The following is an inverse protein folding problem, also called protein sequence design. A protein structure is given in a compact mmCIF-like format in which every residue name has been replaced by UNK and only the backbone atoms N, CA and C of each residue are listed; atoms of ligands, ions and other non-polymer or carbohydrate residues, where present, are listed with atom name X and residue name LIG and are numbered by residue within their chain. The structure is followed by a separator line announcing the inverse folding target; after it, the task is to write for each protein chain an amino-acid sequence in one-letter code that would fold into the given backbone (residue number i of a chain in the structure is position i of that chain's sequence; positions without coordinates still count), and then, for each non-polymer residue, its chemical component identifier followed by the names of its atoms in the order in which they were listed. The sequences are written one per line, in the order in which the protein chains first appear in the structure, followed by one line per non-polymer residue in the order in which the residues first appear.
data_IF_455668288155
#
_entry.id   IF_455668288155
#
_cell.length_a   1.000
_cell.length_b   1.000
_cell.length_c   1.000
_cell.angle_alpha   90.00
_cell.angle_beta   90.00
_cell.angle_gamma   90.00
#
_symmetry.space_group_name_H-M   'P 1'
#
loop_
_entity.id
_entity.type
_entity.pdbx_description
1 polymer ?
#
# COMPACT_ATOMS: atom_id res chain seq x y z
N UNK A 1 -4.25 12.42 -4.72
CA UNK A 1 -4.48 13.78 -4.88
C UNK A 1 -4.87 14.02 -3.39
N UNK A 2 -4.48 15.43 -3.35
CA UNK A 2 -3.91 16.34 -2.35
C UNK A 2 -4.76 17.90 -2.16
N UNK A 3 -5.80 17.93 -1.44
CA UNK A 3 -6.10 19.26 -1.22
C UNK A 3 -6.60 19.97 0.44
N UNK A 4 -6.23 20.73 0.81
CA UNK A 4 -6.95 20.93 2.11
C UNK A 4 -8.56 20.84 3.03
N UNK A 5 -9.12 20.95 1.85
CA UNK A 5 -10.58 20.82 2.92
C UNK A 5 -11.25 19.44 1.87
N UNK A 6 -10.62 18.46 1.69
CA UNK A 6 -11.01 17.14 1.13
C UNK A 6 -12.02 16.86 2.31
N UNK A 7 -13.39 16.12 2.12
CA UNK A 7 -13.74 15.24 2.97
C UNK A 7 -13.19 13.80 3.47
N UNK A 8 -13.14 13.32 4.87
CA UNK A 8 -12.57 12.31 4.92
C UNK A 8 -13.76 10.66 3.87
N UNK A 9 -12.16 10.18 3.40
CA UNK A 9 -12.76 9.17 2.63
C UNK A 9 -11.90 7.86 2.79
N UNK A 10 -12.50 7.40 3.53
CA UNK A 10 -12.30 5.57 3.75
C UNK A 10 -12.89 5.21 3.22
N UNK A 11 -12.68 3.84 1.93
CA UNK A 11 -13.69 3.27 1.03
C UNK A 11 -13.58 2.27 0.13
N UNK A 12 -14.00 1.17 -0.05
CA UNK A 12 -14.31 0.59 -1.13
C UNK A 12 -15.46 0.49 -1.99
N UNK A 13 -15.23 1.08 -2.91
CA UNK A 13 -15.83 0.72 -3.97
C UNK A 13 -16.31 -0.63 -4.89
N UNK A 14 -17.48 -0.80 -4.93
CA UNK A 14 -18.55 -1.78 -5.45
C UNK A 14 -18.56 -1.85 -7.12
N UNK A 15 -18.19 -2.46 -7.64
CA UNK A 15 -18.31 -2.73 -9.36
C UNK A 15 -18.39 -3.71 -9.53
N UNK A 16 -18.56 -4.69 -10.95
CA UNK A 16 -19.97 -5.69 -11.47
C UNK A 16 -18.45 -6.54 -11.80
N UNK A 17 -17.13 -6.18 -11.41
CA UNK A 17 -15.59 -6.53 -11.52
C UNK A 17 -14.97 -7.86 -10.41
N UNK A 18 -14.32 -8.23 -10.69
CA UNK A 18 -13.69 -9.30 -9.45
C UNK A 18 -12.97 -8.56 -8.40
N UNK A 19 -12.34 -7.20 -8.63
CA UNK A 19 -11.68 -5.98 -8.16
C UNK A 19 -12.52 -5.15 -7.58
N UNK A 20 -12.21 -4.56 -6.33
CA UNK A 20 -12.89 -2.80 -6.04
C UNK A 20 -11.95 -1.91 -7.36
N UNK A 21 -13.07 -0.80 -8.49
CA UNK A 21 -12.75 0.05 -9.41
C UNK A 21 -11.82 0.71 -8.57
N UNK A 22 -11.59 1.45 -7.46
CA UNK A 22 -11.48 1.81 -6.32
C UNK A 22 -11.17 1.74 -5.04
N UNK A 23 -10.19 2.15 -4.38
CA UNK A 23 -10.49 1.97 -2.95
C UNK A 23 -9.43 3.63 -2.80
N UNK A 24 -9.92 3.37 -1.43
CA UNK A 24 -9.53 5.07 -0.92
C UNK A 24 -9.34 5.12 0.58
N UNK A 25 -8.36 5.85 1.08
CA UNK A 25 -7.83 5.89 2.54
C UNK A 25 -7.86 7.92 2.23
N UNK A 26 -8.04 8.32 3.53
CA UNK A 26 -7.64 9.84 3.56
C UNK A 26 -6.72 9.66 4.81
N UNK A 27 -5.32 10.52 4.42
CA UNK A 27 -4.40 10.77 4.91
C UNK A 27 -4.22 12.63 4.93
N UNK A 28 -3.10 12.77 6.41
CA UNK A 28 -2.43 14.15 6.14
C UNK A 28 -0.89 14.18 5.65
N UNK A 29 -1.02 15.41 5.19
CA UNK A 29 0.70 15.23 4.41
C UNK A 29 1.46 16.15 5.67
N UNK A 30 2.65 16.19 5.52
CA UNK A 30 3.52 17.05 6.59
C UNK A 30 3.24 18.51 6.43
N UNK A 31 2.34 18.89 5.71
CA UNK A 31 1.76 20.34 5.22
C UNK A 31 0.48 20.74 6.47
N UNK A 32 -0.09 18.89 6.67
CA UNK A 32 -1.14 19.59 7.50
C UNK A 32 -2.48 19.28 6.45
N UNK A 33 -2.61 18.95 4.74
CA UNK A 33 -3.11 19.05 3.86
C UNK A 33 -3.85 17.75 4.00
N UNK A 34 -4.95 17.17 3.81
CA UNK A 34 -5.52 15.95 3.22
C UNK A 34 -5.03 15.53 1.87
N UNK A 35 -4.89 14.24 2.01
CA UNK A 35 -4.57 13.47 1.03
C UNK A 35 -5.36 12.11 0.47
N UNK A 36 -6.19 12.08 -0.27
CA UNK A 36 -6.67 10.98 -0.85
C UNK A 36 -5.91 9.90 -1.92
N UNK A 37 -5.57 8.92 -0.84
CA UNK A 37 -4.37 7.94 -1.46
C UNK A 37 -5.83 6.57 -2.00
N UNK A 38 -5.35 6.65 -3.43
CA UNK A 38 -6.32 5.91 -4.64
C UNK A 38 -5.54 4.69 -4.69
N UNK A 39 -6.25 3.08 -4.36
CA UNK A 39 -5.45 2.04 -4.65
C UNK A 39 -7.58 1.66 -5.59
N UNK A 40 -7.10 -0.07 -5.67
CA UNK A 40 -7.94 -0.54 -6.64
C UNK A 40 -7.27 -0.77 -7.95
N UNK A 41 -8.73 -1.34 -8.79
CA UNK A 41 -8.36 -1.42 -9.76
C UNK A 41 -7.91 -0.27 -11.02
N UNK A 42 -7.59 0.41 -10.28
CA UNK A 42 -7.44 1.85 -11.29
C UNK A 42 -5.99 1.68 -11.18
N UNK A 43 -5.09 0.98 -10.03
CA UNK A 43 -3.96 0.98 -10.04
C UNK A 43 -3.32 -0.14 -10.00
N UNK A 44 -4.05 -1.28 -10.79
CA UNK A 44 -3.71 -2.22 -11.11
C UNK A 44 -2.98 -2.19 -12.34
N UNK A 45 -2.59 -3.67 -13.41
CA UNK A 45 -2.38 -3.71 -14.68
C UNK A 45 -2.31 -2.48 -15.86
N UNK A 46 -3.48 -2.13 -15.71
CA UNK A 46 -4.27 -1.29 -16.65
C UNK A 46 -3.56 0.62 -16.29
N UNK A 47 -3.42 0.78 -15.10
CA UNK A 47 -2.76 1.72 -13.87
C UNK A 47 -1.21 1.94 -14.48
N UNK A 48 -0.59 0.64 -14.28
CA UNK A 48 0.41 0.59 -14.53
C UNK A 48 1.40 0.30 -15.74
N UNK A 49 0.01 0.20 -16.94
CA UNK A 49 0.58 0.37 -18.41
C UNK A 49 0.52 2.01 -18.73
N UNK A 50 -0.43 2.73 -18.03
CA UNK A 50 -0.54 4.73 -18.24
C UNK A 50 1.00 5.31 -18.13
N UNK A 51 1.13 5.98 -19.09
CA UNK A 51 1.99 7.53 -17.82
C UNK A 51 1.09 8.09 -16.98
N UNK A 52 1.88 8.31 -16.64
CA UNK A 52 1.84 9.57 -15.27
C UNK A 52 0.15 10.40 -15.81
N UNK A 53 0.49 11.66 -17.03
CA UNK A 53 -0.54 11.92 -16.81
C UNK A 53 -2.03 11.53 -17.96
N UNK A 54 -1.86 10.10 -18.74
CA UNK A 54 -2.97 9.66 -18.23
C UNK A 54 -3.50 8.97 -17.16
N UNK A 55 -2.68 8.23 -16.42
CA UNK A 55 -3.01 7.83 -15.04
C UNK A 55 -3.97 8.97 -14.35
N UNK A 56 -3.08 10.06 -14.29
CA UNK A 56 -4.06 11.54 -13.47
C UNK A 56 -5.61 11.93 -14.12
N UNK A 57 -5.40 11.86 -15.20
CA UNK A 57 -6.57 11.98 -16.37
C UNK A 57 -7.91 10.64 -15.73
N UNK A 58 -6.87 9.44 -16.38
CA UNK A 58 -8.07 8.41 -15.72
C UNK A 58 -8.74 8.66 -14.16
N UNK A 59 -8.40 8.96 -13.31
CA UNK A 59 -8.50 9.70 -12.00
C UNK A 59 -9.63 10.40 -11.64
N UNK A 60 -9.02 11.62 -12.53
CA UNK A 60 -10.17 12.65 -12.78
C UNK A 60 -11.36 12.35 -13.45
N UNK A 61 -11.51 11.85 -14.27
CA UNK A 61 -12.28 11.25 -15.41
C UNK A 61 -13.39 10.42 -14.35
N UNK A 62 -12.91 9.39 -13.46
CA UNK A 62 -13.24 8.66 -12.47
C UNK A 62 -14.44 9.15 -11.15
N UNK A 63 -13.56 10.06 -10.80
CA UNK A 63 -14.52 10.86 -9.91
C UNK A 63 -15.74 12.02 -10.52
N UNK A 64 -15.13 12.54 -11.30
CA UNK A 64 -16.12 13.33 -12.08
C UNK A 64 -17.37 12.54 -12.85
N UNK A 65 -17.09 11.64 -13.04
CA UNK A 65 -18.43 10.46 -13.22
C UNK A 65 -19.13 10.36 -12.19
N UNK A 66 -18.55 9.83 -11.06
CA UNK A 66 -18.98 8.92 -9.90
C UNK A 66 -18.81 9.63 -8.67
N UNK A 67 -18.51 10.96 -8.45
CA UNK A 67 -18.73 11.68 -7.12
C UNK A 67 -18.77 13.53 -7.57
N UNK A 68 -19.37 13.33 -8.78
CA UNK A 68 -19.38 14.65 -9.06
C UNK A 68 -19.78 16.08 -8.39
N UNK A 69 -20.91 15.44 -7.13
CA UNK A 69 -20.64 16.49 -6.07
C UNK A 69 -19.85 17.17 -4.62
N UNK A 70 -18.51 16.23 -5.14
CA UNK A 70 -17.15 16.96 -4.52
C UNK A 70 -16.78 17.69 -5.04
N UNK A 71 -16.51 18.96 -4.77
CA UNK A 71 -15.81 19.79 -5.53
C UNK A 71 -13.75 19.53 -5.23
N UNK A 72 -13.45 19.10 -6.37
CA UNK A 72 -11.72 18.49 -6.76
C UNK A 72 -11.27 19.89 -7.34
N UNK A 73 -11.91 20.83 -7.48
CA UNK A 73 -11.17 22.08 -8.01
C UNK A 73 -10.04 22.68 -7.43
N UNK A 74 -8.69 22.37 -7.81
CA UNK A 74 -7.59 22.86 -7.37
C UNK A 74 -6.77 22.36 -6.72
N UNK A 75 -7.34 20.79 -6.80
CA UNK A 75 -6.75 19.51 -6.12
C UNK A 75 -5.55 19.24 -7.02
N UNK A 76 -4.49 19.07 -6.37
CA UNK A 76 -3.13 18.29 -6.73
C UNK A 76 -2.91 17.03 -7.00
N UNK A 77 -2.87 16.60 -8.25
CA UNK A 77 -2.78 14.92 -8.58
C UNK A 77 -1.59 14.50 -9.04
N UNK A 78 -0.97 13.80 -8.71
CA UNK A 78 0.41 13.00 -8.59
C UNK A 78 -0.04 11.21 -8.44
N UNK A 79 0.91 10.14 -9.26
CA UNK A 79 1.13 9.24 -9.35
C UNK A 79 2.30 8.61 -8.62
N UNK A 80 2.62 7.72 -8.20
CA UNK A 80 3.28 6.58 -7.17
C UNK A 80 3.46 5.58 -7.93
N UNK A 81 4.73 5.26 -8.07
CA UNK A 81 4.97 3.42 -8.59
C UNK A 81 5.65 2.72 -7.56
N UNK A 82 4.94 1.55 -7.22
CA UNK A 82 5.99 1.01 -6.45
C UNK A 82 5.89 -0.88 -6.79
N UNK A 83 6.68 -1.63 -6.18
CA UNK A 83 6.75 -2.92 -6.81
C UNK A 83 6.33 -3.57 -5.18
N UNK A 84 4.90 -4.72 -5.12
CA UNK A 84 4.96 -5.44 -4.11
C UNK A 84 5.81 -6.53 -4.43
N UNK A 85 6.54 -6.00 -3.51
CA UNK A 85 7.41 -8.06 -3.41
C UNK A 85 6.56 -9.19 -2.24
N UNK A 86 6.71 -9.91 -3.36
CA UNK A 86 4.91 -11.56 -2.78
C UNK A 86 6.09 -12.30 -3.67
N UNK A 87 5.90 -13.70 -2.26
CA UNK A 87 6.24 -15.17 -3.16
C UNK A 87 5.89 -15.55 -4.24
N UNK A 88 6.74 -16.05 -5.35
CA UNK A 88 6.80 -16.39 -6.17
C UNK A 88 5.37 -17.59 -6.21
N UNK A 89 4.32 -17.66 -7.34
CA UNK A 89 3.32 -18.57 -6.83
C UNK A 89 3.45 -19.79 -8.34
N UNK A 90 4.42 -18.98 -9.11
CA UNK A 90 4.31 -20.00 -10.57
C UNK A 90 3.02 -20.15 -11.82
N UNK A 91 1.80 -19.46 -11.03
CA UNK A 91 0.80 -19.60 -11.82
C UNK A 91 0.55 -17.71 -11.75
N UNK A 92 1.35 -17.01 -11.36
CA UNK A 92 1.54 -15.66 -10.99
C UNK A 92 -0.23 -15.16 -10.67
N UNK A 93 -0.72 -15.97 -9.87
CA UNK A 93 -2.03 -15.56 -8.66
C UNK A 93 -1.31 -15.01 -7.42
N UNK A 94 -1.83 -14.26 -6.78
CA UNK A 94 -1.78 -13.62 -5.39
C UNK A 94 -1.55 -14.31 -4.34
N UNK A 95 -0.54 -14.38 -4.00
CA UNK A 95 0.00 -15.47 -2.68
C UNK A 95 -1.50 -15.65 -1.60
N UNK A 96 -2.13 -16.51 -1.38
CA UNK A 96 -3.66 -16.91 -0.41
C UNK A 96 -3.28 -16.19 0.75
N UNK A 97 -1.69 -15.90 1.55
CA UNK A 97 -1.65 -15.33 2.83
C UNK A 97 -0.05 -14.84 3.26
N UNK A 98 0.25 -15.50 4.03
CA UNK A 98 2.08 -14.38 4.54
C UNK A 98 2.70 -16.11 4.22
N UNK A 99 3.94 -15.42 3.91
CA UNK A 99 5.19 -16.87 3.52
C UNK A 99 6.00 -17.03 4.40
N UNK A 100 6.44 -17.75 4.63
CA UNK A 100 7.38 -17.92 5.50
C UNK A 100 8.36 -19.34 5.45
N UNK A 101 9.69 -19.33 4.93
CA UNK A 101 10.15 -20.64 4.45
C UNK A 101 11.69 -20.42 5.32
N UNK A 102 11.92 -21.75 5.75
CA UNK A 102 13.53 -21.75 6.31
C UNK A 102 14.28 -23.11 5.79
N UNK A 103 15.69 -21.84 5.11
CA UNK A 103 17.02 -22.33 4.60
C UNK A 103 17.76 -22.82 5.49
N UNK A 104 18.07 -23.52 6.27
CA UNK A 104 19.03 -23.83 7.41
C UNK A 104 19.01 -23.17 8.32
N UNK A 105 19.93 -22.13 8.34
CA UNK A 105 19.40 -21.37 9.74
C UNK A 105 19.07 -19.49 9.46
N UNK A 106 18.42 -19.84 8.08
CA UNK A 106 18.15 -18.57 7.32
C UNK A 106 16.76 -18.59 7.35
N UNK A 107 15.66 -17.40 7.80
CA UNK A 107 14.31 -17.58 7.42
C UNK A 107 14.02 -16.35 6.51
N UNK A 108 13.48 -16.72 5.25
CA UNK A 108 13.08 -16.28 4.54
C UNK A 108 11.18 -15.92 4.56
N UNK A 109 10.80 -14.65 4.66
CA UNK A 109 9.54 -14.07 4.93
C UNK A 109 9.18 -12.99 4.09
N UNK A 110 7.58 -13.01 3.92
CA UNK A 110 7.00 -11.77 2.70
C UNK A 110 5.86 -11.68 3.75
N UNK A 111 4.90 -11.01 4.41
CA UNK A 111 3.52 -10.90 4.67
C UNK A 111 2.74 -10.71 3.63
N UNK A 112 3.29 -10.74 2.52
CA UNK A 112 1.75 -10.35 1.28
C UNK A 112 1.05 -9.06 1.67
N UNK A 113 0.22 -9.15 3.01
CA UNK A 113 -0.41 -8.01 3.11
C UNK A 113 0.03 -7.28 4.37
N UNK A 114 0.13 -6.02 4.64
CA UNK A 114 0.04 -5.42 5.89
C UNK A 114 -0.55 -6.04 7.39
N UNK A 115 -1.77 -6.61 6.70
CA UNK A 115 -2.83 -7.14 7.43
C UNK A 115 -2.45 -8.55 8.11
N UNK A 116 -1.64 -9.05 7.45
CA UNK A 116 -1.14 -10.51 7.82
C UNK A 116 0.48 -10.31 8.31
N UNK A 117 1.00 -9.29 8.57
CA UNK A 117 2.04 -8.80 9.94
C UNK A 117 1.75 -10.17 10.67
N UNK A 118 0.86 -10.06 11.57
CA UNK A 118 0.76 -10.47 12.81
C UNK A 118 0.77 -12.15 12.42
N UNK A 119 -0.23 -12.50 11.29
CA UNK A 119 0.37 -14.00 11.19
C UNK A 119 1.78 -14.57 10.71
N UNK A 120 2.33 -13.55 9.91
CA UNK A 120 3.69 -14.07 9.74
C UNK A 120 4.83 -13.88 10.76
N UNK A 121 4.46 -12.86 11.94
CA UNK A 121 5.14 -13.21 13.06
C UNK A 121 4.95 -14.64 13.73
N UNK A 122 3.68 -15.04 13.98
CA UNK A 122 3.30 -16.94 14.52
C UNK A 122 3.88 -17.72 13.71
N UNK A 123 3.99 -17.60 12.38
CA UNK A 123 4.76 -18.60 11.66
C UNK A 123 6.12 -18.43 11.58
N UNK A 124 6.83 -17.70 11.56
CA UNK A 124 8.51 -17.25 12.17
C UNK A 124 8.79 -17.90 13.51
N UNK A 125 8.05 -17.23 14.65
CA UNK A 125 7.65 -18.13 16.43
C UNK A 125 7.85 -19.72 15.88
N UNK A 126 7.01 -20.03 15.30
CA UNK A 126 7.08 -21.68 15.04
C UNK A 126 7.93 -22.60 14.64
N UNK A 127 9.07 -21.87 13.93
CA UNK A 127 10.10 -22.67 13.42
C UNK A 127 11.40 -22.19 13.86
N UNK A 128 11.29 -20.48 14.32
CA UNK A 128 12.40 -20.01 15.44
C UNK A 128 12.90 -21.25 16.53
N UNK A 129 13.86 -21.59 16.92
CA UNK A 129 14.01 -22.46 17.85
C UNK A 129 14.05 -21.14 19.08
N UNK A 130 13.63 -21.86 20.03
CA UNK A 130 13.54 -20.91 21.51
C UNK A 130 14.54 -20.29 21.81
N UNK A 131 15.70 -18.90 21.85
CA UNK A 131 16.66 -18.45 22.49
C UNK A 131 16.30 -17.99 23.42
N UNK A 132 17.79 -17.93 24.52
CA UNK A 132 17.55 -17.49 25.23
C UNK A 132 17.87 -15.66 24.93
N UNK A 133 16.97 -14.20 25.14
CA UNK A 133 17.22 -13.42 24.32
C UNK A 133 18.80 -12.95 25.35
N UNK A 134 19.34 -12.79 24.69
CA UNK A 134 20.24 -11.82 25.47
C UNK A 134 19.83 -9.99 25.81
N UNK A 135 19.73 -10.02 26.87
CA UNK A 135 19.53 -8.47 27.38
C UNK A 135 20.50 -7.43 27.45
N UNK A 136 21.53 -7.77 26.74
CA UNK A 136 21.98 -6.98 26.23
C UNK A 136 21.86 -5.85 25.38
N UNK A 137 21.72 -4.31 25.77
CA UNK A 137 21.55 -3.56 25.07
C UNK A 137 23.27 -3.23 24.20
N UNK A 138 22.95 -3.28 22.65
CA UNK A 138 24.34 -3.03 22.00
C UNK A 138 23.53 -1.25 21.35
N UNK A 139 25.19 -1.06 21.46
CA UNK A 139 25.09 0.35 20.74
C UNK A 139 25.53 0.70 19.65
N UNK A 140 24.31 0.38 18.63
CA UNK A 140 23.82 -0.11 17.40
C UNK A 140 23.04 1.46 16.75
N UNK A 141 23.86 1.65 15.64
CA UNK A 141 22.96 3.10 14.91
C UNK A 141 21.09 2.61 14.80
N UNK A 142 20.23 3.45 15.11
CA UNK A 142 19.04 3.48 15.01
C UNK A 142 18.65 4.31 13.33
N UNK A 143 18.00 2.79 12.58
CA UNK A 143 17.79 3.27 11.14
C UNK A 143 17.02 4.00 11.15
N UNK A 144 16.52 5.16 10.25
CA UNK A 144 15.79 6.71 9.96
C UNK A 144 14.27 5.94 9.79
N UNK A 145 13.16 6.64 10.07
CA UNK A 145 11.69 6.26 9.48
C UNK A 145 11.52 6.63 8.12
N UNK A 146 10.61 6.11 7.84
CA UNK A 146 10.43 5.88 5.88
C UNK A 146 9.34 6.84 6.22
N UNK A 147 9.85 8.01 5.01
CA UNK A 147 8.60 8.77 4.64
C UNK A 147 8.04 8.27 3.93
N UNK A 148 6.10 8.85 4.06
CA UNK A 148 5.31 8.69 2.99
C UNK A 148 5.23 8.84 1.43
N UNK A 149 4.68 8.32 0.59
CA UNK A 149 4.64 8.87 -0.91
C UNK A 149 4.28 10.42 -1.07
N UNK A 150 3.03 10.79 0.01
CA UNK A 150 2.86 12.12 -0.56
C UNK A 150 3.98 13.44 0.16
N UNK A 151 4.42 12.74 1.11
CA UNK A 151 5.85 13.79 1.47
C UNK A 151 7.25 13.75 0.74
N UNK A 152 7.37 12.60 -0.52
CA UNK A 152 8.25 12.49 -1.38
C UNK A 152 8.54 13.92 -2.13
N UNK A 153 9.63 14.10 -2.43
CA UNK A 153 10.08 15.18 -3.56
C UNK A 153 9.64 14.65 -4.83
#
# INVERSE_FOLDING_TARGET
MRKPDLPDFFGVCVGTGPKPPIVTTTHIDSEGRKVWYIGGDIAEQNGVARSEAEQIQAGKDWFAKHLSWINLDGAEWFTWRENRAEPNTGTGDRPPGAYCDQQGNVIVAWPTKLALAPNLADQVLKIASPSHPSTATLPLPHPPIGKAPWDLP
#
